data_IF_949281339864
#
_entry.id   IF_949281339864
#
_cell.length_a   1.000
_cell.length_b   1.000
_cell.length_c   1.000
_cell.angle_alpha   90.00
_cell.angle_beta   90.00
_cell.angle_gamma   90.00
#
_symmetry.space_group_name_H-M   'P 1'
#
loop_
_entity.id
_entity.type
_entity.pdbx_description
1 polymer ?
#
# COMPACT_ATOMS: atom_id res chain seq x y z
N UNK A 1 -1.18 3.32 -4.48
CA UNK A 1 -1.60 4.80 -4.61
C UNK A 1 -2.68 5.08 -3.14
N UNK A 2 -3.65 4.69 -2.89
CA UNK A 2 -4.61 5.07 -2.05
C UNK A 2 -4.32 3.93 -0.36
N UNK A 3 -3.09 3.67 -0.75
CA UNK A 3 -3.05 2.72 1.32
C UNK A 3 -2.86 3.69 2.18
N UNK A 4 -2.31 4.81 2.04
CA UNK A 4 -2.73 5.52 2.96
C UNK A 4 -4.00 5.79 3.91
N UNK A 5 -5.06 6.02 3.29
CA UNK A 5 -5.90 6.81 3.14
C UNK A 5 -7.24 4.80 3.66
N UNK A 6 -6.60 3.77 3.23
CA UNK A 6 -7.87 2.52 3.59
C UNK A 6 -7.33 1.89 4.56
N UNK A 7 -5.83 1.99 5.52
CA UNK A 7 -5.72 1.75 6.38
C UNK A 7 -6.61 2.06 7.83
N UNK A 8 -7.41 3.05 7.83
CA UNK A 8 -8.21 3.74 8.61
C UNK A 8 -9.88 2.49 9.09
N UNK A 9 -9.79 2.07 8.21
CA UNK A 9 -11.09 1.15 7.92
C UNK A 9 -11.27 0.35 9.20
N UNK A 10 -12.91 0.10 9.90
CA UNK A 10 -12.93 -0.50 10.88
C UNK A 10 -12.58 -2.13 10.89
N UNK A 11 -11.50 -2.85 11.53
CA UNK A 11 -11.51 -4.39 11.47
C UNK A 11 -9.82 -4.38 11.07
N UNK A 12 -9.31 -3.15 11.17
CA UNK A 12 -8.05 -3.21 10.76
C UNK A 12 -7.36 -3.04 12.32
N UNK A 13 -6.47 -3.98 12.45
CA UNK A 13 -5.26 -4.20 13.57
C UNK A 13 -3.77 -3.46 13.50
N UNK A 14 -3.30 -2.67 14.11
CA UNK A 14 -1.75 -2.66 14.18
C UNK A 14 -0.73 -3.33 15.16
N UNK A 15 0.52 -3.33 14.34
CA UNK A 15 1.47 -4.19 15.48
C UNK A 15 3.03 -3.21 15.34
N UNK A 16 3.05 -2.88 16.47
CA UNK A 16 4.68 -2.81 16.23
C UNK A 16 6.16 -3.87 15.79
N UNK A 17 6.37 -3.17 14.55
CA UNK A 17 7.63 -3.94 13.59
C UNK A 17 9.01 -3.47 13.98
N UNK A 18 9.90 -3.93 13.14
CA UNK A 18 11.35 -3.66 13.30
C UNK A 18 11.08 -2.39 12.35
N UNK A 19 11.87 -1.13 12.67
CA UNK A 19 12.17 0.03 11.85
C UNK A 19 13.12 -0.62 10.54
N UNK A 20 12.53 0.23 9.21
CA UNK A 20 13.47 0.02 8.09
C UNK A 20 14.57 1.19 8.16
N UNK A 21 15.60 0.81 7.87
CA UNK A 21 16.92 2.07 7.39
C UNK A 21 17.12 1.82 6.11
N UNK A 22 16.99 3.26 5.51
CA UNK A 22 16.95 3.09 3.95
C UNK A 22 17.94 4.33 3.85
N UNK A 23 19.08 4.12 2.87
CA UNK A 23 20.01 5.72 2.66
C UNK A 23 19.99 6.46 3.80
N UNK A 24 20.40 5.95 5.16
CA UNK A 24 20.93 6.67 6.11
C UNK A 24 19.35 7.68 6.92
N UNK A 25 18.38 7.28 6.55
CA UNK A 25 17.25 7.09 6.79
C UNK A 25 16.11 6.36 7.90
N UNK A 26 15.76 6.24 8.76
CA UNK A 26 15.38 5.20 9.65
C UNK A 26 13.46 5.60 9.50
N UNK A 27 12.78 4.59 9.68
CA UNK A 27 11.32 4.61 9.22
C UNK A 27 10.53 3.65 10.64
N UNK A 28 10.00 4.38 11.09
CA UNK A 28 9.00 3.71 11.74
C UNK A 28 7.84 2.40 11.50
N UNK A 29 7.71 1.29 11.62
CA UNK A 29 7.33 0.26 11.29
C UNK A 29 6.52 -0.20 11.86
N UNK A 30 5.36 -0.69 11.20
CA UNK A 30 4.12 -1.12 11.29
C UNK A 30 3.58 -2.11 10.79
N UNK A 31 3.00 -3.22 11.48
CA UNK A 31 2.90 -4.32 10.56
C UNK A 31 1.02 -4.20 10.58
N UNK A 32 0.07 -4.02 9.45
CA UNK A 32 -1.27 -4.20 9.64
C UNK A 32 -1.86 -5.75 8.93
N UNK A 33 -3.12 -5.83 10.11
CA UNK A 33 -3.48 -7.32 10.17
C UNK A 33 -5.31 -7.19 9.87
N UNK A 34 -5.82 -7.86 9.46
CA UNK A 34 -7.24 -7.66 9.16
C UNK A 34 -7.74 -8.66 10.12
N UNK A 35 -9.14 -8.25 10.26
CA UNK A 35 -9.60 -9.47 11.74
C UNK A 35 -10.19 -10.79 10.68
N UNK A 36 -10.37 -11.53 11.19
CA UNK A 36 -11.01 -13.19 10.42
C UNK A 36 -12.30 -12.42 9.26
N UNK A 37 -12.22 -12.31 8.39
CA UNK A 37 -13.79 -12.38 7.65
C UNK A 37 -13.95 -10.69 7.17
N UNK A 38 -12.57 -9.86 7.37
CA UNK A 38 -12.21 -8.88 6.90
C UNK A 38 -11.58 -8.63 5.67
N UNK A 39 -12.37 -8.53 4.07
CA UNK A 39 -11.83 -8.77 2.90
C UNK A 39 -11.32 -10.56 2.34
N UNK A 40 -10.90 -10.25 1.08
CA UNK A 40 -10.61 -11.64 0.16
C UNK A 40 -9.40 -12.30 0.54
N UNK A 41 -8.45 -11.83 1.58
CA UNK A 41 -7.04 -12.20 1.17
C UNK A 41 -6.88 -12.09 2.61
N UNK A 42 -7.08 -12.39 3.93
CA UNK A 42 -6.89 -12.32 5.29
C UNK A 42 -5.00 -12.30 5.38
N UNK A 43 -4.43 -13.58 4.62
CA UNK A 43 -3.58 -13.94 5.03
C UNK A 43 -2.34 -12.88 4.15
N UNK A 44 -2.69 -11.91 3.39
CA UNK A 44 -1.91 -11.03 2.91
C UNK A 44 -1.21 -10.01 4.38
N UNK A 45 0.20 -10.17 3.87
CA UNK A 45 0.93 -9.10 5.09
C UNK A 45 0.87 -7.45 4.81
N UNK A 46 0.89 -6.52 5.90
CA UNK A 46 0.74 -5.26 4.92
C UNK A 46 1.80 -4.73 6.45
N UNK A 47 2.92 -3.78 5.86
CA UNK A 47 3.97 -3.44 6.68
C UNK A 47 3.95 -1.72 6.08
N UNK A 48 3.64 -1.02 7.07
CA UNK A 48 4.18 0.88 6.50
C UNK A 48 4.88 1.06 7.81
N UNK A 49 5.56 1.45 7.01
CA UNK A 49 6.65 2.50 7.24
C UNK A 49 6.67 4.31 7.62
N UNK A 50 6.84 5.06 8.57
CA UNK A 50 6.76 6.13 8.59
C UNK A 50 7.89 6.67 8.84
N UNK A 51 8.31 8.07 8.18
CA UNK A 51 9.57 8.81 8.12
C UNK A 51 9.15 9.48 9.52
N UNK A 52 10.43 9.06 10.70
CA UNK A 52 9.94 9.94 12.11
C UNK A 52 10.36 11.17 11.96
N UNK A 53 10.32 11.86 11.45
CA UNK A 53 10.53 13.29 11.24
C UNK A 53 9.44 13.96 10.55
N UNK A 54 8.75 13.62 9.77
CA UNK A 54 7.76 14.52 8.53
C UNK A 54 6.55 13.22 8.94
N UNK A 55 6.97 12.49 9.90
CA UNK A 55 5.01 11.53 10.17
C UNK A 55 4.46 11.10 9.15
N UNK A 56 4.94 11.17 8.02
CA UNK A 56 4.78 10.79 6.58
C UNK A 56 4.82 9.27 6.39
N UNK A 57 3.67 8.52 5.81
CA UNK A 57 4.14 7.37 4.71
C UNK A 57 4.92 7.59 4.24
N UNK A 58 6.50 6.75 4.56
CA UNK A 58 7.37 6.60 2.85
C UNK A 58 7.20 5.55 2.21
N UNK A 59 7.28 4.26 2.89
CA UNK A 59 7.16 2.95 2.51
C UNK A 59 6.27 2.29 2.63
N UNK A 60 5.44 1.27 1.77
CA UNK A 60 4.71 -0.34 1.66
C UNK A 60 5.58 -1.50 2.19
N UNK A 61 5.62 -2.08 2.52
CA UNK A 61 5.76 -3.36 2.43
C UNK A 61 4.74 -4.61 2.30
N UNK A 62 4.67 -5.39 1.26
CA UNK A 62 3.65 -6.16 1.11
C UNK A 62 3.77 -7.71 0.94
N UNK A 63 3.61 -8.81 1.19
CA UNK A 63 3.66 -10.55 0.61
C UNK A 63 2.55 -10.51 -0.16
N UNK A 64 3.18 -11.48 -1.02
CA UNK A 64 2.04 -11.62 -2.24
C UNK A 64 1.80 -13.43 -1.80
N UNK A 65 0.28 -13.63 -2.32
CA UNK A 65 -0.19 -14.94 -1.56
C UNK A 65 -0.54 -15.90 -3.09
N UNK A 66 -0.34 -14.95 -4.14
CA UNK A 66 -0.79 -16.30 -5.51
C UNK A 66 0.16 -16.99 -5.60
N UNK A 67 -0.79 -18.74 -5.67
CA UNK A 67 -0.30 -19.58 -6.24
C UNK A 67 0.55 -20.73 -5.64
N UNK A 68 0.22 -20.36 -4.05
CA UNK A 68 0.67 -21.44 -3.15
C UNK A 68 -0.35 -21.64 -1.83
N UNK A 69 -0.58 -22.55 -1.12
CA UNK A 69 -1.56 -22.84 -0.45
C UNK A 69 -0.82 -22.17 1.61
N UNK A 70 0.48 -22.03 0.55
CA UNK A 70 1.39 -20.86 2.40
C UNK A 70 1.66 -19.31 2.07
N UNK A 71 1.89 -18.41 3.40
CA UNK A 71 1.85 -16.89 2.91
C UNK A 71 3.30 -16.91 2.22
N UNK A 72 3.89 -16.09 1.17
CA UNK A 72 4.92 -16.08 1.37
C UNK A 72 5.69 -15.61 2.29
N UNK A 73 7.01 -15.25 2.69
CA UNK A 73 8.09 -14.95 3.89
C UNK A 73 8.75 -13.71 2.69
N UNK A 74 8.37 -13.41 1.46
CA UNK A 74 8.86 -12.33 1.17
C UNK A 74 8.45 -11.28 0.62
N UNK A 75 9.31 -10.34 1.56
CA UNK A 75 8.73 -8.70 1.66
C UNK A 75 8.87 -7.66 -0.11
N UNK A 76 8.11 -7.49 -0.57
CA UNK A 76 8.50 -6.74 -1.82
C UNK A 76 7.91 -5.06 -0.79
N UNK A 77 8.67 -4.22 -1.81
CA UNK A 77 8.22 -3.08 -1.32
C UNK A 77 8.24 -2.14 -2.15
N UNK A 78 7.16 -1.05 -2.09
CA UNK A 78 6.90 0.17 -2.52
C UNK A 78 6.79 1.44 -1.65
N UNK A 79 8.34 2.46 -2.66
CA UNK A 79 8.57 3.84 -2.00
C UNK A 79 7.04 4.78 -2.46
N UNK A 80 6.73 5.48 -1.35
CA UNK A 80 5.84 6.49 -1.35
C UNK A 80 6.77 7.77 -1.84
N UNK A 81 6.59 8.45 -3.38
CA UNK A 81 7.25 9.71 -3.14
C UNK A 81 7.00 10.88 -4.14
N UNK A 82 7.37 12.14 -3.92
CA UNK A 82 7.24 13.34 -5.23
C UNK A 82 5.53 13.90 -4.44
N UNK A 83 5.62 14.00 -3.29
CA UNK A 83 4.43 14.47 -2.37
C UNK A 83 4.06 15.91 -2.77
N UNK A 84 2.56 15.99 -3.13
CA UNK A 84 2.00 16.81 -3.69
C UNK A 84 0.31 17.27 -2.79
N UNK A 85 -0.20 18.78 -2.68
CA UNK A 85 -0.68 18.79 -2.16
C UNK A 85 -2.27 18.86 -3.35
N UNK A 86 -3.14 18.43 -3.12
CA UNK A 86 -4.21 18.70 -4.16
C UNK A 86 -5.57 18.52 -3.55
N UNK A 87 -6.33 20.04 -3.07
CA UNK A 87 -7.59 20.14 -2.74
C UNK A 87 -7.96 20.02 -1.02
N UNK A 88 -6.79 20.25 -0.57
CA UNK A 88 -6.55 19.94 1.03
C UNK A 88 -5.38 18.57 1.50
N UNK A 89 -5.52 17.25 0.38
CA UNK A 89 -5.19 16.53 0.88
C UNK A 89 -3.56 16.34 -0.14
N UNK A 90 -3.08 15.56 1.20
CA UNK A 90 -1.50 15.26 0.61
C UNK A 90 -1.58 14.08 -0.11
N UNK A 91 -0.72 13.57 -1.50
CA UNK A 91 -0.91 12.36 -2.10
C UNK A 91 0.34 11.94 -2.85
N UNK A 92 1.01 11.20 -3.09
CA UNK A 92 2.33 10.65 -3.72
C UNK A 92 1.75 10.91 -4.86
N UNK A 93 2.96 11.95 -5.84
CA UNK A 93 3.30 11.67 -7.30
C UNK A 93 3.67 10.53 -8.10
N UNK A 94 4.36 9.78 -7.27
CA UNK A 94 4.99 8.58 -7.70
C UNK A 94 4.98 7.23 -6.99
N UNK A 95 4.95 6.21 -7.20
CA UNK A 95 5.05 4.93 -6.65
C UNK A 95 6.16 4.38 -7.31
N UNK A 96 7.39 4.01 -6.20
CA UNK A 96 8.54 3.48 -6.92
C UNK A 96 8.81 2.18 -6.22
N UNK A 97 9.14 0.71 -7.16
CA UNK A 97 9.24 -0.72 -6.63
C UNK A 97 10.47 -0.46 -6.28
N UNK A 98 10.90 -1.89 -5.17
CA UNK A 98 12.30 -1.82 -4.96
C UNK A 98 12.28 -3.25 -4.93
N UNK A 99 13.19 -4.09 -5.66
CA UNK A 99 13.87 -5.51 -5.40
C UNK A 99 14.15 -5.73 -4.11
N UNK A 100 13.92 -6.60 -3.62
CA UNK A 100 14.05 -7.31 -1.96
C UNK A 100 15.46 -7.72 -1.78
N UNK A 101 16.11 -7.65 -0.96
CA UNK A 101 17.47 -8.31 -0.67
C UNK A 101 17.48 -8.75 1.04
N UNK A 102 17.26 -9.66 1.42
CA UNK A 102 17.45 -10.89 3.06
C UNK A 102 16.07 -9.86 3.40
N UNK A 103 14.85 -9.68 2.51
CA UNK A 103 13.45 -8.61 3.11
C UNK A 103 13.90 -7.29 3.30
N UNK A 104 14.89 -6.81 2.34
CA UNK A 104 15.21 -5.64 3.13
C UNK A 104 14.93 -4.74 1.28
N UNK A 105 14.63 -3.28 1.47
CA UNK A 105 14.54 -2.88 0.26
C UNK A 105 16.06 -2.33 -0.57
N UNK A 106 16.52 -2.16 -1.51
CA UNK A 106 17.75 -2.93 -2.24
C UNK A 106 17.85 -2.09 -3.45
N UNK A 107 17.44 -2.09 -4.76
CA UNK A 107 17.27 -1.31 -6.05
C UNK A 107 16.24 -0.88 -6.59
N UNK A 108 15.87 0.25 -6.72
CA UNK A 108 14.39 0.31 -7.68
C UNK A 108 14.39 -0.16 -8.81
N UNK A 109 13.57 -0.69 -9.15
CA UNK A 109 12.90 -1.18 -10.16
C UNK A 109 11.43 -0.25 -11.22
N UNK A 110 10.59 -0.70 -10.94
CA UNK A 110 9.79 -0.14 -11.64
C UNK A 110 8.74 0.97 -10.88
N UNK A 111 8.09 1.55 -12.08
CA UNK A 111 7.91 2.59 -11.09
C UNK A 111 6.20 3.40 -11.42
N UNK A 112 5.35 4.11 -11.23
CA UNK A 112 3.88 4.75 -11.75
C UNK A 112 3.69 6.10 -11.10
N UNK A 113 3.86 7.26 -12.17
CA UNK A 113 3.88 8.26 -12.27
C UNK A 113 2.46 8.83 -12.03
N UNK A 114 1.59 9.46 -11.17
CA UNK A 114 0.48 10.41 -11.08
C UNK A 114 0.50 11.48 -11.94
N UNK A 115 -0.07 11.65 -12.74
CA UNK A 115 -0.55 13.04 -13.53
C UNK A 115 -2.32 13.08 -13.50
N UNK A 116 -2.42 14.12 -13.57
CA UNK A 116 -3.76 14.54 -13.94
C UNK A 116 -4.62 14.99 -12.43
N UNK A 117 -3.99 14.54 -11.35
CA UNK A 117 -4.49 14.35 -10.42
C UNK A 117 -5.82 15.18 -10.35
N UNK A 118 -7.14 14.73 -9.95
CA UNK A 118 -8.42 15.03 -9.84
C UNK A 118 -8.94 14.65 -8.32
N UNK A 119 -9.52 15.45 -7.35
CA UNK A 119 -10.42 15.33 -6.42
C UNK A 119 -11.73 15.99 -6.11
N UNK A 120 -13.07 15.51 -5.75
CA UNK A 120 -14.04 15.85 -6.02
C UNK A 120 -14.55 15.28 -4.37
N UNK A 121 -15.54 15.94 -4.33
CA UNK A 121 -16.43 15.84 -3.24
C UNK A 121 -17.92 15.56 -3.31
N UNK A 122 -18.13 15.94 -4.94
CA UNK A 122 -18.83 15.57 -5.64
C UNK A 122 -18.88 13.57 -5.50
N UNK A 123 -19.78 12.92 -5.07
CA UNK A 123 -20.03 11.31 -5.46
C UNK A 123 -19.83 10.99 -6.78
N UNK A 124 -19.36 10.14 -7.13
CA UNK A 124 -19.17 9.28 -8.54
C UNK A 124 -20.51 8.23 -8.27
N UNK A 125 -21.12 8.73 -9.64
CA UNK A 125 -22.52 7.89 -9.44
C UNK A 125 -22.18 6.29 -9.60
N UNK A 126 -22.73 5.57 -8.54
CA UNK A 126 -22.67 4.14 -8.44
C UNK A 126 -22.78 3.00 -8.89
N UNK A 127 -23.58 3.33 -10.55
CA UNK A 127 -23.83 2.87 -11.56
C UNK A 127 -22.08 2.61 -12.17
N UNK A 128 -21.41 3.39 -12.01
CA UNK A 128 -20.10 3.18 -12.49
C UNK A 128 -19.07 2.24 -11.69
N UNK A 129 -19.30 2.00 -10.92
CA UNK A 129 -18.94 0.89 -10.35
C UNK A 129 -19.73 -0.78 -10.11
N UNK A 130 -20.89 -0.89 -11.05
CA UNK A 130 -21.70 -1.96 -11.57
C UNK A 130 -20.99 -2.58 -12.47
N UNK A 131 -20.87 -4.32 -12.12
CA UNK A 131 -20.18 -4.63 -13.26
C UNK A 131 -21.02 -5.14 -14.32
N UNK A 132 -20.20 -4.75 -15.26
CA UNK A 132 -20.87 -4.92 -16.94
C UNK A 132 -21.54 -5.96 -16.90
N UNK A 133 -22.36 -5.83 -17.85
CA UNK A 133 -23.84 -7.16 -18.47
C UNK A 133 -22.65 -8.57 -18.55
N UNK A 134 -21.63 -8.31 -19.56
CA UNK A 134 -20.72 -9.45 -20.04
C UNK A 134 -19.29 -9.02 -19.55
N UNK A 135 -19.50 -8.58 -18.02
CA UNK A 135 -18.09 -8.85 -16.93
C UNK A 135 -18.12 -10.44 -16.48
N UNK A 136 -16.84 -10.74 -16.96
CA UNK A 136 -16.35 -11.88 -16.43
C UNK A 136 -15.84 -11.48 -15.22
N UNK A 137 -15.97 -12.80 -13.92
CA UNK A 137 -15.26 -12.84 -12.46
C UNK A 137 -14.16 -14.17 -13.08
N UNK A 138 -12.98 -13.87 -12.87
CA UNK A 138 -12.11 -15.08 -12.72
C UNK A 138 -11.98 -15.81 -11.21
N UNK A 139 -11.87 -17.02 -11.06
CA UNK A 139 -12.04 -17.35 -9.71
C UNK A 139 -10.64 -17.49 -9.32
N UNK A 140 -10.26 -17.39 -7.87
CA UNK A 140 -8.95 -17.49 -7.26
C UNK A 140 -8.87 -18.58 -7.66
#
# INVERSE_FOLDING_TARGET
YAMPFVLGDPGITYSKVNDLSFENRTYSGYKIAYGNNVGDSPEDNYFVYIDKTTHQMAWLGYTVTYGDDKPSTEIHYIKYTDWQKVNGLLLPKKLQWYDSENNLPVTSSNAADFENISVSEKMIDALKFVKPVDGLIGEK
#
